data_IF_321051429345
#
_entry.id   IF_321051429345
#
_cell.length_a   1.000
_cell.length_b   1.000
_cell.length_c   1.000
_cell.angle_alpha   90.00
_cell.angle_beta   90.00
_cell.angle_gamma   90.00
#
_symmetry.space_group_name_H-M   'P 1'
#
loop_
_entity.id
_entity.type
_entity.pdbx_description
1 polymer ?
#
# COMPACT_ATOMS: atom_id res chain seq x y z
N UNK A 1 27.83 9.23 -28.61
CA UNK A 1 26.00 10.48 -28.98
C UNK A 1 25.18 9.32 -29.07
N UNK A 2 24.84 8.57 -29.01
CA UNK A 2 23.56 7.42 -29.15
C UNK A 2 22.83 7.70 -27.42
N UNK A 3 24.08 7.03 -26.70
CA UNK A 3 23.48 7.03 -24.96
C UNK A 3 23.21 8.37 -24.38
N UNK A 4 23.97 9.42 -25.07
CA UNK A 4 23.61 10.78 -24.67
C UNK A 4 22.41 11.67 -25.13
N UNK A 5 22.46 11.08 -26.46
CA UNK A 5 20.82 11.66 -26.94
C UNK A 5 19.66 10.75 -26.61
N UNK A 6 19.83 9.04 -25.84
CA UNK A 6 18.96 8.89 -25.47
C UNK A 6 18.72 9.03 -23.62
N UNK A 7 20.33 9.62 -23.34
CA UNK A 7 19.61 10.16 -21.38
C UNK A 7 19.35 12.13 -21.63
N UNK A 8 19.80 12.22 -23.09
CA UNK A 8 18.85 13.70 -22.82
C UNK A 8 17.16 13.70 -22.81
N UNK A 9 16.59 12.88 -24.28
CA UNK A 9 15.75 12.56 -24.36
C UNK A 9 14.47 12.03 -22.77
N UNK A 10 15.35 10.98 -22.15
CA UNK A 10 14.82 10.35 -20.37
C UNK A 10 15.14 11.99 -19.78
N UNK A 11 15.85 12.58 -19.70
CA UNK A 11 15.88 13.95 -18.99
C UNK A 11 14.60 15.03 -19.03
N UNK A 12 14.55 14.85 -20.53
CA UNK A 12 13.32 15.67 -20.65
C UNK A 12 12.08 15.43 -20.83
N UNK A 13 11.49 14.05 -20.44
CA UNK A 13 10.70 13.56 -20.39
C UNK A 13 10.25 13.54 -18.44
N UNK A 14 11.62 13.41 -17.95
CA UNK A 14 11.33 13.72 -16.60
C UNK A 14 11.32 15.14 -15.80
N UNK A 15 11.72 15.57 -16.11
CA UNK A 15 11.66 16.99 -16.65
C UNK A 15 10.27 17.50 -16.63
N UNK A 16 9.41 16.79 -17.14
CA UNK A 16 7.29 17.42 -17.24
C UNK A 16 7.36 16.99 -16.16
N UNK A 17 7.83 15.80 -15.91
CA UNK A 17 6.59 14.90 -14.67
C UNK A 17 7.27 16.05 -13.25
N UNK A 18 8.33 15.97 -13.48
CA UNK A 18 8.98 16.97 -12.11
C UNK A 18 8.25 18.46 -11.97
N UNK A 19 8.08 18.94 -13.34
CA UNK A 19 6.96 20.27 -13.34
C UNK A 19 5.41 20.04 -12.99
N UNK A 20 4.92 19.21 -13.23
CA UNK A 20 3.54 18.67 -13.12
C UNK A 20 3.53 18.57 -11.23
N UNK A 21 4.57 17.56 -10.57
CA UNK A 21 4.28 17.83 -9.16
C UNK A 21 4.33 19.00 -8.48
N UNK A 22 4.96 20.06 -9.24
CA UNK A 22 5.40 21.34 -8.38
C UNK A 22 4.40 21.83 -8.37
N UNK A 23 3.39 21.58 -9.90
CA UNK A 23 2.35 23.16 -10.05
C UNK A 23 1.52 22.29 -9.26
N UNK A 24 1.32 21.11 -8.76
CA UNK A 24 0.05 20.65 -8.03
C UNK A 24 0.73 20.79 -6.22
N UNK A 25 1.93 21.32 -6.21
CA UNK A 25 2.16 22.10 -5.17
C UNK A 25 3.25 20.83 -3.84
N UNK A 26 3.71 20.30 -4.74
CA UNK A 26 4.72 19.29 -4.63
C UNK A 26 4.21 17.91 -4.34
N UNK A 27 5.15 16.65 -4.05
CA UNK A 27 4.76 15.56 -3.98
C UNK A 27 3.52 15.14 -3.07
N UNK A 28 3.48 15.25 -2.38
CA UNK A 28 2.55 15.25 -1.13
C UNK A 28 0.66 15.72 -1.44
N UNK A 29 1.05 16.71 -1.62
CA UNK A 29 -0.45 16.92 -3.00
C UNK A 29 -0.46 16.29 -3.70
N UNK A 30 0.51 15.88 -4.55
CA UNK A 30 0.27 15.02 -5.91
C UNK A 30 0.09 13.81 -5.35
N UNK A 31 0.18 13.06 -4.52
CA UNK A 31 -0.39 11.47 -3.59
C UNK A 31 -1.73 12.02 -3.64
N UNK A 32 -2.21 13.06 -2.45
CA UNK A 32 -3.33 12.71 -2.30
C UNK A 32 -4.58 13.25 -3.90
N UNK A 33 -3.68 13.73 -4.68
CA UNK A 33 -4.29 13.79 -6.08
C UNK A 33 -4.92 12.46 -6.73
N UNK A 34 -3.81 11.19 -6.36
CA UNK A 34 -3.73 10.05 -6.84
C UNK A 34 -2.88 10.17 -7.93
N UNK A 35 -2.28 11.35 -8.57
CA UNK A 35 -1.82 11.32 -10.00
C UNK A 35 -0.35 10.09 -10.17
N UNK A 36 0.07 9.78 -9.25
CA UNK A 36 1.65 8.81 -9.23
C UNK A 36 0.60 7.52 -9.44
N UNK A 37 -0.01 7.35 -8.40
CA UNK A 37 -1.12 5.89 -8.19
C UNK A 37 -1.38 5.49 -9.82
N UNK A 38 -2.40 6.38 -10.69
CA UNK A 38 -2.62 6.54 -11.55
C UNK A 38 -2.22 5.94 -12.68
N UNK A 39 -0.86 6.96 -12.73
CA UNK A 39 0.43 6.86 -14.04
C UNK A 39 0.88 5.07 -13.61
N UNK A 40 1.01 4.65 -12.13
CA UNK A 40 1.72 3.47 -11.88
C UNK A 40 1.00 2.35 -12.65
N UNK A 41 -0.62 2.73 -12.13
CA UNK A 41 -1.80 1.31 -13.01
C UNK A 41 -1.93 1.34 -14.12
N UNK A 42 -1.87 2.33 -14.97
CA UNK A 42 -1.73 2.81 -16.32
C UNK A 42 -0.52 1.99 -16.92
N UNK A 43 0.85 2.31 -16.53
CA UNK A 43 1.92 1.49 -16.79
C UNK A 43 1.66 0.15 -16.71
N UNK A 44 1.24 -0.34 -15.35
CA UNK A 44 1.20 -1.88 -15.07
C UNK A 44 -0.05 -2.26 -15.81
N UNK A 45 -1.02 -1.97 -16.24
CA UNK A 45 -1.96 -2.71 -17.10
C UNK A 45 -1.54 -2.67 -18.35
N UNK A 46 -0.87 -1.94 -19.02
CA UNK A 46 -0.06 -1.82 -19.99
C UNK A 46 0.78 -3.05 -20.32
N UNK A 47 2.08 -3.05 -19.21
CA UNK A 47 2.68 -3.75 -19.35
C UNK A 47 1.96 -4.83 -18.98
N UNK A 48 1.27 -5.69 -18.30
CA UNK A 48 0.35 -6.88 -18.01
C UNK A 48 0.37 -7.70 -19.23
N UNK A 49 -0.70 -6.58 -20.45
CA UNK A 49 -1.47 -6.89 -21.61
C UNK A 49 0.19 -7.49 -22.62
N UNK A 50 1.03 -6.92 -22.31
CA UNK A 50 2.34 -7.22 -23.36
C UNK A 50 2.89 -8.77 -23.00
N UNK A 51 2.90 -8.53 -21.50
CA UNK A 51 2.64 -10.11 -20.61
C UNK A 51 2.10 -11.42 -21.44
N UNK A 52 0.71 -10.84 -21.55
CA UNK A 52 -0.63 -12.01 -21.92
C UNK A 52 -0.39 -12.19 -22.98
N UNK A 53 0.06 -10.91 -24.55
CA UNK A 53 0.57 -11.33 -25.73
C UNK A 53 1.61 -12.03 -25.98
N UNK A 54 2.39 -12.21 -24.45
CA UNK A 54 3.94 -12.66 -25.08
C UNK A 54 4.84 -11.92 -25.77
N UNK A 55 4.52 -10.40 -25.88
CA UNK A 55 5.39 -9.86 -26.25
C UNK A 55 6.57 -9.47 -25.33
N UNK A 56 6.14 -9.22 -23.93
CA UNK A 56 7.10 -9.38 -23.00
C UNK A 56 7.32 -11.02 -22.31
N UNK A 57 8.13 -11.30 -22.28
CA UNK A 57 8.79 -12.45 -22.26
C UNK A 57 9.40 -12.81 -20.34
N UNK A 58 8.95 -13.74 -19.92
CA UNK A 58 9.13 -13.61 -18.42
C UNK A 58 9.32 -15.40 -18.52
N UNK A 59 10.34 -15.46 -18.31
CA UNK A 59 10.96 -16.67 -18.15
C UNK A 59 10.03 -17.66 -17.10
N UNK A 60 9.46 -19.09 -16.97
CA UNK A 60 8.70 -19.85 -15.97
C UNK A 60 8.05 -19.15 -16.27
N UNK A 61 7.02 -17.89 -16.61
CA UNK A 61 5.66 -17.13 -16.04
C UNK A 61 4.76 -17.62 -17.30
N UNK A 62 5.05 -16.64 -18.71
CA UNK A 62 4.44 -16.62 -19.60
C UNK A 62 5.08 -17.58 -21.03
N UNK A 63 6.69 -18.12 -20.74
CA UNK A 63 7.72 -18.73 -21.57
C UNK A 63 8.32 -19.88 -21.08
N UNK A 64 8.24 -21.14 -21.49
CA UNK A 64 9.10 -22.09 -20.57
C UNK A 64 9.12 -22.48 -19.55
N UNK A 65 7.51 -22.60 -19.27
CA UNK A 65 7.22 -22.85 -17.97
C UNK A 65 7.10 -24.70 -17.80
N UNK A 66 7.46 -24.93 -16.42
CA UNK A 66 7.42 -26.60 -15.93
C UNK A 66 6.32 -27.13 -16.15
N UNK A 67 6.11 -28.14 -16.86
CA UNK A 67 4.40 -28.91 -16.79
C UNK A 67 4.30 -29.25 -15.42
N UNK A 68 5.28 -30.22 -15.10
CA UNK A 68 5.16 -30.66 -13.22
C UNK A 68 6.30 -29.76 -12.32
N UNK A 69 5.58 -28.98 -11.98
CA UNK A 69 5.82 -27.86 -10.99
C UNK A 69 5.57 -28.73 -9.48
N UNK A 70 6.49 -29.18 -9.01
CA UNK A 70 6.47 -29.54 -7.43
C UNK A 70 5.95 -28.57 -6.42
N UNK A 71 4.28 -27.63 -6.08
CA UNK A 71 4.27 -26.86 -5.04
C UNK A 71 5.44 -26.85 -4.00
N UNK A 72 5.97 -25.93 -3.75
CA UNK A 72 6.80 -25.56 -2.84
C UNK A 72 6.11 -25.43 -1.27
N UNK A 73 6.26 -26.33 -0.27
CA UNK A 73 5.36 -25.84 1.02
C UNK A 73 5.57 -24.70 1.48
N UNK A 74 4.30 -23.98 1.58
CA UNK A 74 3.99 -23.02 2.30
C UNK A 74 4.01 -22.80 4.01
N UNK A 75 4.98 -21.96 4.48
CA UNK A 75 4.62 -22.11 5.78
C UNK A 75 3.82 -21.20 6.37
N UNK A 76 2.26 -21.99 6.43
CA UNK A 76 0.92 -21.64 7.50
C UNK A 76 1.61 -21.38 8.68
N UNK A 77 0.48 -20.19 8.85
CA UNK A 77 0.66 -19.96 10.73
C UNK A 77 -0.64 -20.78 11.24
N UNK A 78 -0.48 -21.68 12.09
CA UNK A 78 -1.59 -22.88 12.45
C UNK A 78 -2.69 -21.08 13.40
N UNK A 79 -3.96 -21.81 13.34
CA UNK A 79 -4.79 -21.07 14.06
C UNK A 79 -4.59 -21.10 16.01
N UNK A 80 -4.24 -21.97 15.86
CA UNK A 80 -3.33 -22.52 17.54
C UNK A 80 -3.16 -21.15 18.10
N UNK A 81 -2.13 -20.51 17.29
CA UNK A 81 -1.04 -19.54 17.53
C UNK A 81 -1.58 -18.06 17.56
N UNK A 82 -2.65 -17.96 16.78
CA UNK A 82 -3.17 -16.79 16.85
C UNK A 82 -4.14 -16.95 17.95
N UNK A 83 -5.03 -17.81 18.35
CA UNK A 83 -5.80 -17.70 19.79
C UNK A 83 -5.29 -17.74 21.15
N UNK A 84 -3.98 -18.75 21.04
CA UNK A 84 -3.12 -18.28 22.22
C UNK A 84 -2.36 -16.55 22.55
N UNK A 85 -2.15 -16.17 21.06
CA UNK A 85 -1.68 -14.73 21.35
C UNK A 85 -3.21 -13.56 21.94
N UNK A 86 -4.33 -14.52 21.36
CA UNK A 86 -5.68 -13.32 22.17
C UNK A 86 -6.35 -13.86 22.92
N UNK A 87 -5.86 -15.02 23.50
CA UNK A 87 -5.87 -15.51 24.87
C UNK A 87 -5.18 -14.37 26.27
N UNK A 88 -3.87 -14.58 25.57
CA UNK A 88 -2.71 -13.72 26.31
C UNK A 88 -2.88 -12.46 26.46
N UNK A 89 -3.48 -11.45 25.28
CA UNK A 89 -3.76 -10.43 25.47
C UNK A 89 -5.06 -9.76 26.20
N UNK A 90 -6.26 -11.10 25.45
CA UNK A 90 -6.89 -10.36 26.79
C UNK A 90 -6.74 -11.05 28.80
N UNK A 91 -6.12 -11.67 28.95
CA UNK A 91 -5.39 -11.89 30.34
C UNK A 91 -4.50 -10.30 30.65
N UNK A 92 -3.96 -10.18 29.52
CA UNK A 92 -2.96 -8.10 30.16
C UNK A 92 -3.99 -7.23 30.29
N UNK A 93 -5.28 -7.50 29.39
CA UNK A 93 -6.33 -6.50 29.43
C UNK A 93 -7.21 -6.23 31.08
N UNK A 94 -7.04 -7.44 30.89
CA UNK A 94 -7.65 -7.77 32.71
C UNK A 94 -6.90 -7.48 33.67
N UNK A 95 -5.66 -8.15 33.95
CA UNK A 95 -4.62 -7.79 34.78
C UNK A 95 -3.76 -6.03 35.13
N UNK A 96 -4.55 -5.25 34.23
CA UNK A 96 -3.79 -4.01 34.06
C UNK A 96 -4.34 -3.00 34.91
N UNK A 97 -3.81 -2.01 35.59
CA UNK A 97 -4.52 -0.90 35.87
C UNK A 97 -5.24 0.00 35.13
N UNK A 98 -6.71 0.03 34.58
CA UNK A 98 -7.45 0.21 33.72
C UNK A 98 -7.43 1.74 33.59
N UNK A 99 -7.35 2.58 35.05
CA UNK A 99 -7.28 3.98 34.76
C UNK A 99 -6.13 4.59 34.55
N UNK A 100 -5.23 4.04 34.87
CA UNK A 100 -3.64 4.07 34.61
C UNK A 100 -3.41 4.29 33.22
N UNK A 101 -4.14 3.28 32.50
CA UNK A 101 -4.01 3.22 30.87
C UNK A 101 -4.90 4.32 30.39
N UNK A 102 -5.88 4.45 30.47
CA UNK A 102 -7.16 5.67 29.85
C UNK A 102 -6.56 7.10 30.46
N UNK A 103 -5.57 7.71 31.89
CA UNK A 103 -4.86 8.54 31.94
C UNK A 103 -3.74 8.81 30.83
N UNK A 104 -2.94 7.42 30.73
CA UNK A 104 -1.97 7.99 29.83
C UNK A 104 -2.34 8.06 28.24
N UNK A 105 -3.15 7.19 27.66
CA UNK A 105 -3.96 7.66 26.46
C UNK A 105 -4.76 9.07 26.27
N UNK A 106 -5.03 9.99 27.43
CA UNK A 106 -5.35 11.04 27.33
C UNK A 106 -4.03 11.86 27.63
N UNK A 107 -3.16 11.55 27.93
CA UNK A 107 -1.80 12.39 28.10
C UNK A 107 -1.21 12.61 26.30
N UNK A 108 -1.35 11.35 25.76
CA UNK A 108 -1.05 11.43 24.45
C UNK A 108 -1.60 12.16 23.26
N UNK A 109 -3.10 12.26 23.36
CA UNK A 109 -3.95 12.58 22.69
C UNK A 109 -3.43 14.56 23.15
N UNK A 110 -3.07 14.57 24.46
CA UNK A 110 -3.36 16.11 24.82
C UNK A 110 -1.60 16.75 24.07
N UNK A 111 -0.49 15.67 24.01
CA UNK A 111 0.62 16.12 23.49
C UNK A 111 0.62 16.15 22.10
N UNK A 112 -0.41 14.98 21.24
CA UNK A 112 -0.55 15.30 19.66
C UNK A 112 -1.07 16.90 19.47
N UNK A 113 -2.27 16.90 20.56
CA UNK A 113 -2.61 18.78 20.29
C UNK A 113 -1.74 20.09 20.15
N UNK A 114 -0.92 19.54 21.28
CA UNK A 114 0.38 20.69 21.71
C UNK A 114 1.39 20.73 20.86
N UNK A 115 1.81 19.80 20.17
CA UNK A 115 2.83 19.46 20.00
C UNK A 115 4.03 19.28 20.40
N UNK A 116 4.10 17.96 21.36
CA UNK A 116 4.68 17.70 22.60
C UNK A 116 5.41 15.95 21.82
N UNK A 117 6.25 16.01 22.81
CA UNK A 117 7.30 14.93 22.20
C UNK A 117 6.40 13.25 22.20
N UNK A 118 5.81 13.07 21.01
CA UNK A 118 4.77 12.04 21.02
C UNK A 118 5.40 10.76 21.35
N UNK A 119 6.80 10.30 21.89
CA UNK A 119 7.22 8.86 22.12
C UNK A 119 7.77 9.23 23.86
N UNK A 120 8.30 10.32 23.85
CA UNK A 120 7.70 10.69 25.81
C UNK A 120 6.78 10.15 25.89
N UNK A 121 6.03 10.61 25.41
CA UNK A 121 3.80 10.67 25.82
C UNK A 121 3.71 9.18 25.71
N UNK A 122 4.48 8.05 24.93
CA UNK A 122 4.04 6.85 24.57
C UNK A 122 4.66 5.98 25.90
N UNK A 123 5.13 6.51 26.08
CA UNK A 123 6.35 5.60 27.58
C UNK A 123 5.47 5.00 28.94
N UNK A 124 4.63 6.09 29.14
CA UNK A 124 4.01 5.75 30.77
C UNK A 124 2.57 5.20 30.21
N UNK A 125 2.32 5.06 28.62
CA UNK A 125 1.45 4.29 28.28
C UNK A 125 1.57 2.81 28.19
N UNK A 126 2.60 2.65 27.41
CA UNK A 126 3.68 1.32 27.48
C UNK A 126 3.41 0.33 28.77
N UNK A 127 3.73 1.15 30.06
CA UNK A 127 4.59 1.36 31.34
C UNK A 127 3.03 0.03 31.46
N UNK A 128 2.04 1.48 31.61
CA UNK A 128 0.55 0.72 32.25
C UNK A 128 -0.08 -0.52 31.21
N UNK A 129 0.85 -0.62 30.27
CA UNK A 129 0.43 -2.23 29.31
C UNK A 129 -0.53 -1.74 28.45
N UNK A 130 -0.58 -0.61 28.21
CA UNK A 130 -1.76 -0.20 26.87
C UNK A 130 -1.18 -0.96 25.52
N UNK A 131 -1.89 -1.18 24.64
CA UNK A 131 -1.44 -2.01 23.43
C UNK A 131 -1.05 -0.69 22.50
N UNK A 132 -0.70 -1.50 21.39
CA UNK A 132 -0.29 -0.59 20.15
C UNK A 132 -1.86 0.44 19.71
N UNK A 133 -2.34 -0.77 19.07
CA UNK A 133 -3.83 -0.37 18.83
C UNK A 133 -4.18 0.79 19.83
N UNK A 134 -4.29 0.47 21.05
CA UNK A 134 -5.09 1.61 21.63
C UNK A 134 -4.48 3.23 21.69
N UNK A 135 -2.67 2.61 21.72
CA UNK A 135 -1.74 3.95 21.37
C UNK A 135 -1.98 5.12 20.07
N UNK A 136 -2.11 3.95 18.81
CA UNK A 136 -2.74 4.97 17.68
C UNK A 136 -3.88 4.98 17.59
N UNK A 137 -5.23 4.26 17.93
CA UNK A 137 -6.21 4.72 18.21
C UNK A 137 -6.79 6.47 18.99
N UNK A 138 -5.69 6.61 19.85
CA UNK A 138 -5.31 7.39 20.63
C UNK A 138 -5.26 8.75 19.98
N UNK A 139 -4.13 8.32 19.12
CA UNK A 139 -3.41 9.39 18.08
C UNK A 139 -4.58 9.93 16.91
N UNK A 140 -4.79 9.35 16.51
CA UNK A 140 -6.17 8.66 15.22
C UNK A 140 -6.65 9.94 15.56
N UNK A 141 -7.62 9.73 17.05
CA UNK A 141 -8.50 10.76 17.25
C UNK A 141 -7.97 12.73 16.78
N UNK A 142 -6.81 12.34 16.74
CA UNK A 142 -6.33 13.93 16.27
C UNK A 142 -5.74 13.98 15.27
N UNK A 143 -5.21 12.81 14.84
CA UNK A 143 -4.46 13.16 12.91
C UNK A 143 -5.09 12.50 11.94
N UNK A 144 -5.98 12.01 12.37
CA UNK A 144 -6.74 10.92 11.68
C UNK A 144 -6.06 10.28 11.15
N UNK A 145 -6.23 9.43 9.78
CA UNK A 145 -5.81 8.42 9.16
C UNK A 145 -6.06 8.64 7.72
N UNK A 146 -4.81 8.83 6.91
CA UNK A 146 -4.77 8.77 5.45
C UNK A 146 -6.20 7.62 4.34
N UNK A 147 -6.99 7.92 3.82
CA UNK A 147 -7.41 7.13 3.37
C UNK A 147 -7.67 7.83 2.12
N UNK A 148 -6.40 6.60 0.86
CA UNK A 148 -6.56 7.17 -0.04
C UNK A 148 -7.75 7.15 -1.30
N UNK A 149 -8.14 8.24 -1.83
CA UNK A 149 -9.08 8.63 -2.55
C UNK A 149 -8.78 7.38 -3.70
N UNK A 150 -9.56 6.43 -3.73
CA UNK A 150 -9.61 5.47 -5.05
C UNK A 150 -10.01 5.66 -6.43
N UNK A 151 -8.83 6.26 -7.11
CA UNK A 151 -9.41 6.80 -8.42
C UNK A 151 -8.87 5.31 -9.57
N UNK A 152 -10.07 4.96 -10.09
CA UNK A 152 -9.69 3.72 -11.19
C UNK A 152 -9.57 4.30 -12.59
N UNK A 153 -8.58 3.81 -13.24
CA UNK A 153 -8.18 3.98 -14.25
C UNK A 153 -9.07 2.80 -15.36
N UNK A 154 -10.06 2.89 -16.07
CA UNK A 154 -10.88 1.84 -17.08
C UNK A 154 -10.14 2.11 -18.31
N UNK A 155 -10.22 0.92 -19.01
CA UNK A 155 -10.37 0.61 -20.69
C UNK A 155 -8.44 0.77 -20.97
N UNK A 156 -8.01 0.85 -20.66
CA UNK A 156 -6.20 0.76 -20.48
C UNK A 156 -5.90 -0.65 -21.31
N UNK A 157 -6.51 -1.92 -20.20
CA UNK A 157 -6.20 -3.29 -20.58
C UNK A 157 -6.58 -3.69 -21.43
N UNK A 158 -7.57 -3.38 -22.12
CA UNK A 158 -9.15 -3.32 -23.06
C UNK A 158 -8.33 -2.83 -24.33
N UNK A 159 -7.50 -1.76 -24.57
CA UNK A 159 -7.32 -0.92 -25.43
C UNK A 159 -5.84 -2.00 -25.82
N UNK A 160 -5.01 -2.32 -25.12
CA UNK A 160 -3.48 -3.07 -24.70
C UNK A 160 -4.01 -4.24 -25.08
N UNK A 161 -5.15 -5.06 -24.88
CA UNK A 161 -4.88 -6.75 -24.94
C UNK A 161 -5.32 -6.67 -26.37
N UNK A 162 -5.27 -8.41 -26.94
CA UNK A 162 -5.98 -8.68 -28.04
C UNK A 162 -7.32 -8.81 -28.45
N UNK A 163 -7.71 -7.80 -29.03
CA UNK A 163 -9.50 -7.33 -29.71
C UNK A 163 -9.89 -9.02 -29.88
N UNK A 164 -9.66 -10.08 -30.38
CA UNK A 164 -10.33 -10.97 -30.05
C UNK A 164 -10.29 -11.87 -28.86
N UNK A 165 -9.55 -11.84 -27.96
CA UNK A 165 -10.10 -12.28 -26.59
C UNK A 165 -10.26 -11.43 -25.93
N UNK A 166 -10.47 -10.32 -25.70
CA UNK A 166 -11.65 -9.19 -25.23
C UNK A 166 -12.91 -9.32 -26.02
N UNK A 167 -13.22 -9.14 -27.48
CA UNK A 167 -14.38 -10.06 -27.92
C UNK A 167 -14.68 -10.90 -27.38
N UNK A 168 -14.49 -12.02 -27.06
CA UNK A 168 -14.71 -13.50 -26.70
C UNK A 168 -15.28 -13.44 -25.78
N UNK A 169 -14.60 -12.24 -24.25
CA UNK A 169 -14.45 -12.82 -22.97
C UNK A 169 -16.06 -11.59 -22.77
N UNK A 170 -16.48 -10.57 -23.87
CA UNK A 170 -17.63 -9.62 -24.01
C UNK A 170 -19.17 -10.63 -23.93
N UNK A 171 -18.58 -11.82 -25.23
CA UNK A 171 -19.97 -12.23 -25.77
C UNK A 171 -20.01 -13.65 -24.44
N UNK A 172 -18.71 -13.93 -23.41
CA UNK A 172 -19.33 -14.92 -22.05
C UNK A 172 -19.82 -13.69 -21.30
N UNK A 173 -20.21 -13.07 -21.24
CA UNK A 173 -20.49 -11.71 -20.40
C UNK A 173 -22.13 -11.28 -20.34
N UNK A 174 -22.65 -11.39 -21.51
CA UNK A 174 -23.47 -10.78 -22.02
C UNK A 174 -24.52 -11.91 -22.39
#
# INVERSE_FOLDING_TARGET
>A
YYVESLTQNIIDEVRKILREVEELGGMAKAIESGMPKMRIEEVAARRQARIDKGEDVIVGVNKYKIEDEIPIPVREVSEDVREEQVARLNQIKQDRDSDAVKKALADIISACKNGGNLLEACLPAVRARATVGEICDAMETVFTRFVATTQCISGVYAESADPEIIAALRKRTA
#
